data_IF_147111170534
#
_entry.id   IF_147111170534
#
_cell.length_a   1.000
_cell.length_b   1.000
_cell.length_c   1.000
_cell.angle_alpha   90.00
_cell.angle_beta   90.00
_cell.angle_gamma   90.00
#
_symmetry.space_group_name_H-M   'P 1'
#
loop_
_entity.id
_entity.type
_entity.pdbx_description
1 polymer ?
#
# COMPACT_ATOMS: atom_id res chain seq x y z
N UNK A 1 7.82 -11.25 -68.51
CA UNK A 1 9.09 -12.03 -67.68
C UNK A 1 10.62 -11.31 -67.77
N UNK A 2 10.53 -10.26 -66.76
CA UNK A 2 11.78 -9.94 -65.54
C UNK A 2 11.34 -9.62 -64.80
N UNK A 3 11.88 -10.25 -63.65
CA UNK A 3 11.63 -9.98 -62.11
C UNK A 3 12.71 -9.20 -61.86
N UNK A 4 11.92 -7.66 -61.28
CA UNK A 4 12.99 -7.16 -59.56
C UNK A 4 11.90 -6.22 -58.80
N UNK A 5 11.35 -6.17 -57.84
CA UNK A 5 12.11 -7.20 -56.87
C UNK A 5 12.42 -5.96 -55.24
N UNK A 6 11.89 -6.11 -54.18
CA UNK A 6 12.09 -5.62 -53.02
C UNK A 6 11.04 -4.31 -52.75
N UNK A 7 9.88 -4.73 -51.55
CA UNK A 7 10.50 -5.07 -50.53
C UNK A 7 10.16 -4.01 -49.30
N UNK A 8 9.14 -3.31 -49.00
CA UNK A 8 9.17 -2.48 -48.06
C UNK A 8 9.47 -2.91 -46.60
N UNK A 9 10.39 -3.18 -45.96
CA UNK A 9 10.37 -3.60 -44.95
C UNK A 9 9.89 -2.41 -44.02
N UNK A 10 8.66 -1.84 -43.72
CA UNK A 10 8.52 -1.01 -42.69
C UNK A 10 8.89 -0.92 -41.44
N UNK A 11 10.04 -0.23 -40.93
CA UNK A 11 10.57 0.31 -39.77
C UNK A 11 9.87 0.57 -38.64
N UNK A 12 8.66 -0.43 -38.37
CA UNK A 12 8.01 -0.13 -37.05
C UNK A 12 9.06 0.67 -35.79
N UNK A 13 8.75 2.20 -35.77
CA UNK A 13 9.35 2.33 -34.73
C UNK A 13 8.70 2.14 -33.55
N UNK A 14 9.43 1.43 -32.66
CA UNK A 14 8.88 1.29 -31.39
C UNK A 14 8.86 2.64 -30.53
N UNK A 15 8.40 3.29 -30.64
CA UNK A 15 7.70 4.89 -29.53
C UNK A 15 8.29 3.84 -28.52
N UNK A 16 9.33 3.94 -28.01
CA UNK A 16 9.65 4.24 -26.37
C UNK A 16 9.67 5.65 -25.92
N UNK A 17 7.96 5.79 -25.81
CA UNK A 17 7.51 6.83 -25.11
C UNK A 17 8.59 6.95 -24.03
N UNK A 18 8.57 8.39 -23.18
CA UNK A 18 9.14 8.31 -21.85
C UNK A 18 8.84 7.46 -20.86
N UNK A 19 9.56 6.85 -20.35
CA UNK A 19 9.03 6.28 -19.23
C UNK A 19 9.39 7.39 -18.25
N UNK A 20 8.36 8.36 -18.20
CA UNK A 20 8.41 8.90 -16.93
C UNK A 20 8.24 8.36 -15.71
N UNK A 21 9.12 8.57 -14.78
CA UNK A 21 9.19 8.27 -13.44
C UNK A 21 8.93 9.57 -12.30
N UNK A 22 7.30 9.09 -12.35
CA UNK A 22 6.27 9.82 -12.49
C UNK A 22 5.67 9.53 -10.68
N UNK A 23 6.36 9.83 -10.09
CA UNK A 23 6.10 10.10 -8.44
C UNK A 23 4.98 10.81 -8.18
N UNK A 24 3.23 10.38 -8.33
CA UNK A 24 2.47 10.46 -8.04
C UNK A 24 1.81 10.64 -6.19
N UNK A 25 1.63 11.80 -5.46
CA UNK A 25 1.25 11.76 -3.99
C UNK A 25 -0.10 11.76 -4.64
N UNK A 26 -1.20 10.70 -3.39
CA UNK A 26 -2.69 10.62 -4.22
C UNK A 26 -3.59 10.85 -2.57
N UNK A 27 -3.72 11.75 -2.34
CA UNK A 27 -4.64 11.76 -0.51
C UNK A 27 -5.87 10.68 -0.64
N UNK A 28 -5.77 9.70 -0.20
CA UNK A 28 -6.46 8.76 -0.28
C UNK A 28 -7.72 9.36 0.73
N UNK A 29 -7.66 9.77 1.77
CA UNK A 29 -8.34 10.46 3.05
C UNK A 29 -7.48 11.33 3.88
N UNK A 30 -8.39 12.76 4.04
CA UNK A 30 -7.56 13.79 5.03
C UNK A 30 -8.57 13.93 6.30
N UNK A 31 -8.92 12.79 6.59
CA UNK A 31 -9.84 12.70 7.98
C UNK A 31 -8.73 13.02 9.19
N UNK A 32 -9.61 12.87 10.24
CA UNK A 32 -9.09 13.12 11.36
C UNK A 32 -9.97 11.74 12.46
N UNK A 33 -9.55 11.84 13.88
CA UNK A 33 -10.52 10.76 14.56
C UNK A 33 -11.82 11.47 14.59
N UNK A 34 -12.00 12.91 14.18
CA UNK A 34 -13.63 13.47 14.27
C UNK A 34 -14.29 12.39 13.47
N UNK A 35 -15.19 11.83 13.33
CA UNK A 35 -16.59 10.99 12.55
C UNK A 35 -17.34 12.36 11.87
N UNK A 36 -16.31 12.56 10.77
CA UNK A 36 -16.93 13.33 9.50
C UNK A 36 -17.11 12.40 8.60
N UNK A 37 -18.70 12.79 8.07
CA UNK A 37 -19.17 11.70 6.65
C UNK A 37 -18.74 11.75 5.47
N UNK A 38 -17.73 13.04 5.27
CA UNK A 38 -16.84 13.39 4.33
C UNK A 38 -15.22 13.10 3.99
N UNK A 39 -14.93 12.79 5.35
CA UNK A 39 -13.31 12.62 6.17
C UNK A 39 -13.37 11.65 6.57
N UNK A 40 -12.90 10.28 6.64
CA UNK A 40 -12.46 8.89 7.28
C UNK A 40 -11.39 8.80 8.29
N UNK A 41 -10.54 9.74 8.12
CA UNK A 41 -9.21 9.40 8.32
C UNK A 41 -7.94 9.56 7.61
N UNK A 42 -7.09 9.33 8.11
CA UNK A 42 -5.53 9.92 7.35
C UNK A 42 -4.86 8.74 6.56
N UNK A 43 -5.21 9.05 5.34
CA UNK A 43 -4.23 7.93 4.20
C UNK A 43 -3.65 8.48 3.31
N UNK A 44 -2.15 8.49 2.92
CA UNK A 44 -1.67 8.82 1.66
C UNK A 44 -1.59 7.70 0.97
N UNK A 45 -0.96 7.84 -0.35
CA UNK A 45 -0.57 6.97 -0.84
C UNK A 45 0.45 7.66 -1.89
N UNK A 46 1.97 6.79 -2.19
CA UNK A 46 3.10 7.99 -2.70
C UNK A 46 2.97 6.28 -4.13
N UNK A 47 2.71 6.78 -4.98
CA UNK A 47 2.97 6.09 -5.89
C UNK A 47 3.88 6.18 -7.06
N UNK A 48 5.01 5.01 -7.02
CA UNK A 48 6.47 5.44 -8.28
C UNK A 48 6.10 3.94 -8.86
N UNK A 49 6.46 4.35 -10.19
CA UNK A 49 6.26 2.98 -11.37
C UNK A 49 5.29 2.50 -10.75
N UNK A 50 4.06 3.07 -10.44
CA UNK A 50 2.83 2.08 -10.37
C UNK A 50 2.92 1.34 -9.41
N UNK A 51 4.06 1.51 -8.35
CA UNK A 51 4.24 0.99 -6.82
C UNK A 51 3.66 1.78 -5.96
N UNK A 52 2.72 1.03 -5.59
CA UNK A 52 1.94 2.08 -3.96
C UNK A 52 2.64 2.16 -2.41
N UNK A 53 2.90 2.61 -2.39
CA UNK A 53 3.44 2.96 -0.85
C UNK A 53 2.87 3.72 -0.06
N UNK A 54 1.68 3.08 1.01
CA UNK A 54 0.74 3.67 1.98
C UNK A 54 1.44 4.28 3.32
N UNK A 55 0.92 5.71 3.50
CA UNK A 55 1.17 6.31 5.15
C UNK A 55 0.13 6.11 4.97
N UNK A 56 -0.25 5.95 6.54
CA UNK A 56 -1.14 5.40 7.43
C UNK A 56 -2.17 4.54 6.54
N UNK A 57 -3.22 4.35 7.57
CA UNK A 57 -4.38 3.28 6.81
C UNK A 57 -5.29 3.61 7.69
N UNK A 58 -5.77 4.82 7.66
CA UNK A 58 -7.64 5.29 8.69
C UNK A 58 -8.16 4.62 7.80
N UNK A 59 -9.41 4.75 8.44
CA UNK A 59 -10.71 4.12 8.36
C UNK A 59 -11.27 4.38 6.81
N UNK A 60 -11.41 3.37 6.18
CA UNK A 60 -11.85 2.81 4.44
C UNK A 60 -10.92 3.26 3.18
N UNK A 61 -9.61 3.38 4.06
CA UNK A 61 -8.54 3.40 3.13
C UNK A 61 -8.33 2.73 1.59
N UNK A 62 -8.74 1.13 1.98
CA UNK A 62 -8.90 0.19 1.12
C UNK A 62 -9.85 0.63 0.19
N UNK A 63 -11.20 1.56 0.32
CA UNK A 63 -11.94 1.96 -0.65
C UNK A 63 -11.61 3.08 -1.74
N UNK A 64 -10.52 3.94 -0.61
CA UNK A 64 -10.22 5.14 -1.49
C UNK A 64 -9.22 4.76 -2.46
N UNK A 65 -8.50 4.06 -1.77
CA UNK A 65 -7.52 3.38 -2.95
C UNK A 65 -7.95 2.64 -4.27
N UNK A 66 -9.36 2.08 -3.79
CA UNK A 66 -10.14 1.77 -5.08
C UNK A 66 -10.79 2.46 -6.09
N UNK A 67 -11.35 3.61 -5.09
CA UNK A 67 -11.62 4.70 -6.21
C UNK A 67 -10.68 5.45 -6.70
N UNK A 68 -9.80 5.71 -6.36
CA UNK A 68 -8.49 6.26 -7.32
C UNK A 68 -7.97 5.41 -8.14
N UNK A 69 -7.98 4.18 -8.08
CA UNK A 69 -7.38 3.03 -9.25
C UNK A 69 -9.16 3.07 -10.35
N UNK A 70 -9.91 3.45 -10.06
CA UNK A 70 -11.18 3.75 -11.06
C UNK A 70 -11.08 5.21 -11.35
N UNK A 71 -10.16 5.71 -10.93
CA UNK A 71 -9.81 7.40 -11.33
C UNK A 71 -8.67 7.34 -12.53
N UNK A 72 -7.76 6.61 -12.70
CA UNK A 72 -7.03 6.58 -13.69
C UNK A 72 -5.58 6.06 -12.77
N UNK A 73 -5.80 6.22 -11.34
CA UNK A 73 -4.01 5.68 -10.29
C UNK A 73 -3.92 4.25 -10.85
N UNK A 74 -3.48 3.89 -11.80
CA UNK A 74 -3.57 2.13 -11.84
C UNK A 74 -2.68 1.67 -10.83
N UNK A 75 -1.32 2.25 -10.70
CA UNK A 75 -0.91 1.80 -9.50
C UNK A 75 -1.53 1.38 -8.11
N UNK A 76 -2.49 1.47 -7.91
CA UNK A 76 -3.58 1.38 -6.40
C UNK A 76 -4.59 0.66 -6.92
N UNK A 77 -4.44 -0.30 -8.01
CA UNK A 77 -5.59 -1.49 -7.92
C UNK A 77 -5.17 -2.66 -6.42
N UNK A 78 -6.21 -2.65 -5.71
CA UNK A 78 -6.32 -3.04 -4.44
C UNK A 78 -5.29 -4.31 -4.28
N UNK A 79 -5.70 -5.57 -4.85
CA UNK A 79 -4.46 -6.02 -4.56
C UNK A 79 -3.05 -6.45 -4.98
N UNK A 80 -2.15 -4.69 -5.13
CA UNK A 80 -1.05 -4.29 -5.19
C UNK A 80 -0.52 -3.73 -3.76
N UNK A 81 -1.64 -3.46 -2.70
CA UNK A 81 -1.48 -2.77 -1.78
C UNK A 81 -0.58 -3.78 -0.68
N UNK A 82 0.30 -3.85 -0.88
CA UNK A 82 1.64 -4.69 -0.13
C UNK A 82 2.16 -4.03 1.03
N UNK A 83 2.58 -2.62 1.13
CA UNK A 83 3.66 -2.26 1.66
C UNK A 83 3.08 -0.81 2.14
N UNK A 84 3.03 -0.85 3.56
CA UNK A 84 2.52 0.74 4.58
C UNK A 84 3.30 0.98 5.64
N UNK A 85 3.22 2.31 5.90
CA UNK A 85 4.66 2.52 6.94
C UNK A 85 3.15 3.66 7.74
N UNK A 86 3.42 3.74 9.51
CA UNK A 86 2.96 3.96 9.80
C UNK A 86 2.99 5.01 10.94
N UNK A 87 2.27 6.05 10.98
CA UNK A 87 3.15 7.06 11.62
C UNK A 87 3.25 7.22 13.27
N UNK A 88 1.72 6.74 13.71
CA UNK A 88 1.68 6.76 14.87
C UNK A 88 0.45 5.64 15.42
N UNK A 89 0.61 5.13 16.51
CA UNK A 89 -0.54 3.93 16.68
C UNK A 89 -1.81 4.62 17.49
N UNK A 90 -2.13 6.03 16.97
CA UNK A 90 -3.57 6.09 17.15
C UNK A 90 -4.84 5.29 15.80
N UNK A 91 -6.29 5.83 16.71
CA UNK A 91 -6.96 4.85 15.91
C UNK A 91 -7.67 5.40 14.27
N UNK A 92 -7.53 6.55 14.47
CA UNK A 92 -7.82 7.52 13.32
C UNK A 92 -6.55 6.93 11.94
N UNK A 93 -5.20 6.59 12.44
CA UNK A 93 -4.04 5.81 11.92
C UNK A 93 -4.53 4.57 11.17
N UNK A 94 -4.78 3.96 12.42
CA UNK A 94 -4.85 2.35 12.30
C UNK A 94 -6.43 1.78 12.29
N UNK A 95 -7.74 2.66 12.11
CA UNK A 95 -8.87 1.83 12.40
C UNK A 95 -8.91 0.86 10.78
N UNK A 96 -8.51 1.03 9.85
CA UNK A 96 -7.98 0.54 8.80
C UNK A 96 -7.15 -0.82 8.42
N UNK A 97 -6.17 -1.01 9.32
CA UNK A 97 -5.56 -2.57 9.20
C UNK A 97 -5.96 -3.31 8.99
N UNK A 98 -7.28 -4.19 9.65
CA UNK A 98 -7.38 -5.29 9.32
C UNK A 98 -8.17 -5.04 8.03
N UNK A 99 -8.82 -3.96 7.29
CA UNK A 99 -9.48 -3.77 6.08
C UNK A 99 -7.99 -4.25 4.80
N UNK A 100 -7.02 -3.55 5.34
CA UNK A 100 -5.82 -3.27 4.65
C UNK A 100 -5.37 -4.83 4.67
N UNK A 101 -4.84 -5.34 5.63
CA UNK A 101 -5.08 -7.19 5.75
C UNK A 101 -6.19 -7.87 5.21
N UNK A 102 -7.19 -8.08 5.00
CA UNK A 102 -8.36 -8.97 4.35
C UNK A 102 -9.13 -8.52 3.10
N UNK A 103 -8.85 -7.42 3.18
CA UNK A 103 -10.04 -7.03 1.57
C UNK A 103 -8.73 -7.00 0.47
N UNK A 104 -6.99 -6.94 0.56
CA UNK A 104 -6.48 -6.89 -0.95
C UNK A 104 -6.24 -8.86 -0.54
N UNK A 105 -6.14 -9.35 0.26
CA UNK A 105 -5.94 -10.83 0.36
C UNK A 105 -7.45 -11.62 -0.93
N UNK A 106 -8.31 -11.11 -0.23
CA UNK A 106 -9.75 -11.44 -0.80
C UNK A 106 -10.02 -10.61 -2.32
N UNK A 107 -9.18 -10.29 -3.01
CA UNK A 107 -8.93 -9.77 -3.95
C UNK A 107 -7.61 -9.80 -4.83
N UNK A 108 -7.30 -11.04 -4.04
CA UNK A 108 -6.09 -11.75 -5.07
C UNK A 108 -4.68 -11.33 -4.61
N UNK A 109 -4.16 -10.58 -3.65
CA UNK A 109 -2.92 -9.79 -3.06
C UNK A 109 -2.26 -11.32 -2.99
N UNK A 110 -0.88 -11.32 -3.58
CA UNK A 110 -0.18 -12.70 -3.05
C UNK A 110 0.59 -12.28 -2.47
N UNK A 111 1.10 -11.15 -2.01
CA UNK A 111 2.19 -11.09 -1.22
C UNK A 111 1.89 -11.17 0.43
N UNK A 112 2.62 -11.22 1.17
CA UNK A 112 2.56 -10.66 2.44
C UNK A 112 2.70 -9.40 2.31
N UNK A 113 1.45 -8.44 3.64
CA UNK A 113 1.58 -7.17 3.56
C UNK A 113 3.19 -6.83 4.39
N UNK A 114 3.36 -5.99 3.87
CA UNK A 114 4.77 -5.19 5.00
C UNK A 114 3.90 -4.31 5.63
N UNK A 115 4.35 -4.42 6.59
CA UNK A 115 4.14 -2.83 7.29
C UNK A 115 5.39 -2.56 8.62
N UNK A 116 5.20 -1.26 8.50
CA UNK A 116 6.71 -0.56 9.23
C UNK A 116 5.92 0.36 10.08
N UNK A 117 6.14 0.53 11.26
CA UNK A 117 5.50 1.16 12.58
C UNK A 117 6.18 1.51 13.71
N UNK A 118 5.81 2.23 14.75
CA UNK A 118 6.60 2.74 16.28
C UNK A 118 6.16 1.15 16.97
N UNK A 119 7.17 0.84 18.09
CA UNK A 119 6.93 -0.23 18.42
C UNK A 119 5.61 -0.29 19.37
N UNK A 120 4.75 -1.45 19.22
CA UNK A 120 3.28 -1.83 19.37
C UNK A 120 3.17 -2.67 17.75
N UNK A 121 3.59 -2.00 16.70
CA UNK A 121 2.92 -2.87 15.49
C UNK A 121 2.69 -4.43 15.52
N UNK A 122 3.90 -4.64 15.99
CA UNK A 122 3.82 -6.40 15.91
C UNK A 122 3.37 -6.86 16.63
N UNK A 123 2.70 -6.75 18.33
CA UNK A 123 1.75 -6.67 18.89
C UNK A 123 -0.12 -6.55 18.50
N UNK A 124 0.02 -5.71 17.53
CA UNK A 124 -1.08 -4.94 17.63
C UNK A 124 -1.39 -5.54 15.88
N UNK A 125 -0.50 -6.77 15.07
CA UNK A 125 -0.54 -7.20 13.93
C UNK A 125 -0.69 -8.94 14.19
N UNK A 126 0.15 -9.31 15.62
CA UNK A 126 -0.50 -10.77 15.95
C UNK A 126 -1.74 -10.93 16.80
N UNK A 127 -2.11 -9.67 17.02
CA UNK A 127 -4.10 -9.25 17.99
C UNK A 127 -5.30 -9.45 16.97
N UNK A 128 -5.20 -8.79 15.38
CA UNK A 128 -5.45 -8.53 14.14
C UNK A 128 -6.42 -9.47 13.74
N UNK A 129 -4.41 -10.67 13.35
CA UNK A 129 -4.88 -11.78 13.01
C UNK A 129 -5.44 -12.55 13.73
N UNK A 130 -5.59 -12.83 15.24
CA UNK A 130 -5.56 -13.25 16.04
C UNK A 130 -7.83 -12.81 16.07
N UNK A 131 -8.12 -12.28 15.96
CA UNK A 131 -9.29 -11.14 16.13
C UNK A 131 -10.39 -12.19 14.70
N UNK A 132 -9.63 -12.51 13.57
CA UNK A 132 -10.12 -12.71 12.53
C UNK A 132 -10.02 -13.92 12.01
N UNK A 133 -9.31 -14.70 12.96
CA UNK A 133 -8.60 -16.25 12.96
C UNK A 133 -10.06 -17.36 12.31
N UNK A 134 -11.57 -16.90 12.59
CA UNK A 134 -12.64 -17.53 11.47
C UNK A 134 -12.63 -17.29 10.56
N UNK A 135 -12.89 -15.49 9.93
CA UNK A 135 -12.70 -15.23 8.29
C UNK A 135 -11.26 -16.24 7.35
N UNK A 136 -9.73 -16.10 8.30
CA UNK A 136 -8.69 -16.42 7.71
C UNK A 136 -9.27 -17.94 7.52
N UNK A 137 -9.69 -19.24 8.49
CA UNK A 137 -10.36 -20.35 8.56
C UNK A 137 -10.69 -20.83 7.38
N UNK A 138 -11.89 -19.89 7.48
CA UNK A 138 -13.18 -20.15 5.91
C UNK A 138 -12.53 -20.13 4.72
N UNK A 139 -11.51 -19.03 4.65
CA UNK A 139 -11.10 -18.89 3.53
C UNK A 139 -9.80 -19.46 2.98
N UNK A 140 -9.02 -20.51 4.22
CA UNK A 140 -8.25 -21.62 3.82
C UNK A 140 -8.69 -22.43 3.53
N UNK A 141 -10.12 -23.14 4.56
CA UNK A 141 -10.22 -24.36 4.51
C UNK A 141 -12.13 -24.40 3.84
N UNK A 142 -12.90 -23.51 3.72
CA UNK A 142 -13.84 -23.60 3.74
C UNK A 142 -14.51 -23.19 2.55
N UNK A 143 -15.94 -22.64 2.10
CA UNK A 143 -16.59 -22.23 0.66
C UNK A 143 -16.11 -21.33 0.06
N UNK A 144 -15.37 -20.39 0.79
CA UNK A 144 -14.88 -18.46 0.26
C UNK A 144 -13.21 -18.56 -0.01
N UNK A 145 -13.01 -19.69 -1.18
CA UNK A 145 -11.08 -19.73 -1.04
C UNK A 145 -10.55 -18.38 -1.44
N UNK A 146 -9.81 -18.07 -0.53
CA UNK A 146 -8.47 -17.48 -0.65
C UNK A 146 -7.09 -17.84 -0.75
N UNK A 147 -5.86 -17.18 -1.33
CA UNK A 147 -4.91 -17.85 -1.18
C UNK A 147 -3.82 -18.08 0.15
N UNK A 148 -3.10 -18.87 0.38
CA UNK A 148 -2.35 -19.35 1.58
C UNK A 148 -1.54 -17.90 2.75
N UNK A 149 -0.99 -16.53 1.26
CA UNK A 149 -0.03 -16.06 1.47
C UNK A 149 -0.69 -14.44 1.84
N UNK A 150 -1.35 -13.89 1.30
CA UNK A 150 -2.12 -12.77 1.12
C UNK A 150 -2.62 -12.05 2.13
N UNK A 151 -3.14 -12.99 3.04
CA UNK A 151 -3.35 -12.36 4.94
C UNK A 151 -2.13 -12.11 5.44
N UNK A 152 -1.19 -12.75 5.25
CA UNK A 152 0.07 -12.96 6.18
C UNK A 152 0.76 -11.62 6.33
N UNK A 153 1.10 -10.92 7.50
CA UNK A 153 1.50 -9.48 7.88
C UNK A 153 3.16 -9.91 8.12
N UNK A 154 4.07 -9.26 7.71
CA UNK A 154 5.45 -9.11 8.33
C UNK A 154 5.94 -7.53 8.49
N UNK A 155 5.49 -7.52 10.03
CA UNK A 155 5.41 -6.08 10.66
C UNK A 155 6.88 -5.19 11.39
N UNK A 156 7.26 -4.77 11.04
CA UNK A 156 8.73 -4.19 11.40
C UNK A 156 8.39 -3.10 12.23
N UNK A 157 9.00 -2.91 13.61
CA UNK A 157 9.16 -1.46 14.63
C UNK A 157 10.35 -0.65 14.30
N UNK A 158 10.18 0.30 13.86
CA UNK A 158 10.88 1.49 13.15
C UNK A 158 11.97 1.91 14.26
N UNK A 159 12.82 2.47 13.68
CA UNK A 159 14.21 2.85 13.95
C UNK A 159 14.23 4.34 13.69
N UNK A 160 14.75 5.84 13.83
CA UNK A 160 15.11 6.98 13.08
C UNK A 160 16.35 5.89 11.98
N UNK A 161 16.39 6.59 11.06
CA UNK A 161 17.21 6.75 9.30
C UNK A 161 16.51 5.95 8.69
N UNK A 162 17.38 4.49 7.47
CA UNK A 162 16.67 4.43 6.46
C UNK A 162 15.57 2.74 7.26
N UNK A 163 14.35 2.86 7.14
CA UNK A 163 13.79 2.08 7.07
C UNK A 163 12.86 0.63 6.55
N UNK A 164 13.17 1.24 4.92
CA UNK A 164 12.68 0.56 3.73
C UNK A 164 13.71 0.79 2.51
N UNK A 165 13.86 -0.05 1.35
CA UNK A 165 14.31 0.22 0.41
C UNK A 165 14.10 -0.65 -0.76
N UNK A 166 13.37 -0.43 -2.12
CA UNK A 166 13.77 -1.26 -2.71
C UNK A 166 14.24 -0.70 -4.09
N UNK A 167 14.15 -1.10 -5.63
CA UNK A 167 14.52 -0.26 -6.64
C UNK A 167 13.81 0.67 -7.11
N UNK A 168 12.43 1.31 -6.70
CA UNK A 168 11.78 3.02 -6.66
C UNK A 168 11.94 3.54 -5.67
N UNK A 169 12.18 2.89 -4.22
CA UNK A 169 12.34 3.79 -3.28
C UNK A 169 13.50 3.63 -2.15
N UNK A 170 14.07 4.98 -1.52
CA UNK A 170 14.63 4.72 -0.08
C UNK A 170 13.87 5.67 0.73
N UNK A 171 13.39 5.12 1.66
CA UNK A 171 12.20 5.56 2.87
C UNK A 171 12.66 5.67 4.04
N UNK A 172 12.98 6.58 4.60
CA UNK A 172 13.55 7.10 5.84
C UNK A 172 13.04 7.81 6.91
N UNK A 173 12.91 7.36 8.45
CA UNK A 173 12.10 7.44 9.20
C UNK A 173 12.64 8.52 10.35
N UNK A 174 11.85 9.44 10.65
CA UNK A 174 12.43 10.59 11.64
C UNK A 174 11.22 10.60 12.78
N UNK A 175 12.14 11.27 13.92
CA UNK A 175 10.72 11.25 15.13
C UNK A 175 10.67 12.47 14.69
N UNK A 176 9.02 12.72 15.18
CA UNK A 176 7.75 13.81 15.47
C UNK A 176 7.40 13.75 16.95
N UNK A 177 7.85 15.48 16.98
CA UNK A 177 6.36 15.43 18.26
C UNK A 177 5.11 15.40 18.10
N UNK A 178 4.62 14.23 18.89
CA UNK A 178 3.00 14.43 19.42
C UNK A 178 2.09 13.85 20.25
N UNK A 179 2.51 14.88 21.39
CA UNK A 179 1.89 14.58 22.53
C UNK A 179 2.31 14.37 23.01
N UNK A 180 1.55 12.82 23.94
CA UNK A 180 2.27 11.91 24.52
C UNK A 180 2.88 10.78 24.13
N UNK A 181 3.06 10.19 22.96
CA UNK A 181 3.19 9.96 22.26
C UNK A 181 5.22 9.12 21.92
N UNK A 182 5.39 7.68 23.00
CA UNK A 182 6.97 7.81 22.94
C UNK A 182 7.79 8.04 21.64
N UNK A 183 6.63 7.51 20.83
CA UNK A 183 6.89 7.56 19.06
C UNK A 183 6.38 8.28 18.09
N UNK A 184 6.38 8.73 17.62
CA UNK A 184 5.62 9.29 16.49
C UNK A 184 6.53 9.66 15.27
N UNK A 185 6.58 9.06 14.03
CA UNK A 185 7.60 9.38 13.17
C UNK A 185 6.96 10.24 11.89
N UNK A 186 7.87 10.65 11.23
CA UNK A 186 7.53 11.34 9.89
C UNK A 186 8.27 10.58 9.23
N UNK A 187 8.20 10.78 7.85
CA UNK A 187 8.69 9.91 6.52
C UNK A 187 8.87 10.55 5.53
N UNK A 188 10.15 10.24 4.68
CA UNK A 188 10.78 10.85 4.11
C UNK A 188 11.39 10.23 2.85
N UNK A 189 10.50 10.15 1.53
CA UNK A 189 10.77 9.23 0.52
C UNK A 189 11.54 10.24 -0.51
N UNK A 190 12.54 9.03 -1.24
CA UNK A 190 13.52 9.35 -2.21
C UNK A 190 13.50 8.76 -3.44
N UNK A 191 13.19 9.07 -4.57
CA UNK A 191 12.38 8.65 -5.41
C UNK A 191 13.25 8.42 -7.05
#
# INVERSE_FOLDING_TARGET
>A
MFIAGSGLHGYAVELCGPVQNATQIVLLDTGTPNADPARSGPSVAIVVNDTPYLVDFGPGVVRRASAAFQKGVKGLAVKNLSRAFVTHLHSDHTVGYPDLIFMPWVLDRKEPLQVFGPKGIKPMTAHILKAYREDINIRLNGGEPSNKTGYKVIAHDLKPGVVYRDENVTVKAFLVNHGSWREAYGFRFET
#
